data_IF_101394271806
#
_entry.id   IF_101394271806
#
_cell.length_a   1.000
_cell.length_b   1.000
_cell.length_c   1.000
_cell.angle_alpha   90.00
_cell.angle_beta   90.00
_cell.angle_gamma   90.00
#
_symmetry.space_group_name_H-M   'P 1'
#
loop_
_entity.id
_entity.type
_entity.pdbx_description
1 polymer ?
#
# COMPACT_ATOMS: atom_id res chain seq x y z
N UNK A 1 -22.66 14.92 6.25
CA UNK A 1 -21.93 14.16 5.03
C UNK A 1 -20.55 13.57 6.15
N UNK A 2 -20.60 11.91 5.56
CA UNK A 2 -19.98 11.80 6.15
C UNK A 2 -18.83 11.59 5.42
N UNK A 3 -17.37 12.26 5.98
CA UNK A 3 -15.97 12.38 5.70
C UNK A 3 -15.88 11.53 4.90
N UNK A 4 -14.64 11.64 3.82
CA UNK A 4 -13.94 10.28 3.41
C UNK A 4 -13.50 9.51 4.22
N UNK A 5 -13.67 7.86 3.65
CA UNK A 5 -12.81 7.00 4.38
C UNK A 5 -11.69 6.70 3.86
N UNK A 6 -10.44 7.11 4.51
CA UNK A 6 -9.22 7.09 4.03
C UNK A 6 -8.32 5.51 4.32
N UNK A 7 -7.72 5.36 3.43
CA UNK A 7 -6.81 3.22 3.38
C UNK A 7 -5.90 4.05 2.84
N UNK A 8 -4.70 3.60 3.68
CA UNK A 8 -3.49 3.25 3.50
C UNK A 8 -3.07 2.40 2.79
N UNK A 9 -1.78 2.40 2.03
CA UNK A 9 -1.41 1.39 1.74
C UNK A 9 0.39 1.19 1.72
N UNK A 10 0.94 0.55 2.52
CA UNK A 10 2.32 0.86 3.11
C UNK A 10 3.47 -0.74 2.29
N UNK A 11 4.43 -0.74 2.47
CA UNK A 11 5.28 -2.03 2.50
C UNK A 11 5.92 -1.84 1.20
N UNK A 12 6.02 -3.02 0.25
CA UNK A 12 6.59 -3.27 -1.02
C UNK A 12 6.37 -4.40 -1.84
N UNK A 13 6.61 -4.28 -2.98
CA UNK A 13 5.97 -5.63 -3.94
C UNK A 13 4.40 -5.63 -4.44
N UNK A 14 3.51 -4.71 -4.63
CA UNK A 14 2.59 -4.26 -4.82
C UNK A 14 1.88 -3.21 -4.71
N UNK A 15 2.49 -2.39 -3.62
CA UNK A 15 1.51 -1.36 -3.14
C UNK A 15 0.49 -0.37 -4.58
N UNK A 16 1.16 0.08 -5.79
CA UNK A 16 0.12 0.65 -6.76
C UNK A 16 -0.58 -0.45 -7.49
N UNK A 17 -0.17 -1.80 -7.60
CA UNK A 17 -1.29 -2.87 -7.98
C UNK A 17 -2.90 -3.11 -6.78
N UNK A 18 -2.16 -2.81 -5.39
CA UNK A 18 -3.47 -2.61 -4.66
C UNK A 18 -4.03 -1.63 -4.64
N UNK A 19 -3.58 -0.75 -4.64
CA UNK A 19 -4.48 0.99 -5.17
C UNK A 19 -5.20 1.02 -6.54
N UNK A 20 -4.79 0.55 -7.67
CA UNK A 20 -5.19 -0.06 -9.02
C UNK A 20 -6.46 -0.97 -8.61
N UNK A 21 -6.19 -2.03 -8.03
CA UNK A 21 -7.17 -2.87 -7.67
C UNK A 21 -8.35 -2.44 -6.90
N UNK A 22 -8.11 -1.61 -5.87
CA UNK A 22 -9.03 -1.31 -4.83
C UNK A 22 -10.05 0.06 -5.56
N UNK A 23 -9.24 0.59 -6.12
CA UNK A 23 -10.08 2.26 -6.95
C UNK A 23 -11.09 0.93 -8.49
N UNK A 24 -10.78 0.16 -8.84
CA UNK A 24 -11.39 -0.76 -9.69
C UNK A 24 -12.75 -1.11 -8.70
N UNK A 25 -12.77 -1.43 -7.77
CA UNK A 25 -13.59 -2.25 -6.71
C UNK A 25 -14.77 -1.46 -6.23
N UNK A 26 -14.42 -0.37 -6.09
CA UNK A 26 -14.99 0.88 -5.84
C UNK A 26 -15.62 1.69 -7.20
N UNK A 27 -15.08 1.63 -7.50
CA UNK A 27 -15.49 2.54 -9.34
C UNK A 27 -17.07 3.09 -9.03
N UNK A 28 -17.62 2.86 -8.44
CA UNK A 28 -19.10 2.66 -8.18
C UNK A 28 -19.73 3.98 -7.39
N UNK A 29 -18.47 4.59 -6.51
CA UNK A 29 -18.36 5.69 -5.64
C UNK A 29 -17.47 6.70 -5.95
N UNK A 30 -17.46 8.21 -5.41
CA UNK A 30 -16.44 8.92 -5.79
C UNK A 30 -14.86 8.25 -4.86
N UNK A 31 -13.56 8.16 -5.93
CA UNK A 31 -12.40 7.65 -5.51
C UNK A 31 -11.30 8.61 -5.60
N UNK A 32 -10.96 8.95 -4.56
CA UNK A 32 -9.40 10.11 -4.93
C UNK A 32 -7.85 8.72 -4.73
N UNK A 33 -7.56 8.45 -5.56
CA UNK A 33 -6.21 8.03 -5.51
C UNK A 33 -4.88 8.87 -5.64
N UNK A 34 -4.52 9.05 -4.76
CA UNK A 34 -3.33 9.93 -4.11
C UNK A 34 -1.97 9.36 -3.88
N UNK A 35 -1.00 10.04 -2.68
CA UNK A 35 0.29 9.42 -2.16
C UNK A 35 0.41 10.44 -1.21
N UNK A 36 1.37 10.39 0.17
CA UNK A 36 1.63 10.95 1.22
C UNK A 36 3.43 11.00 0.54
N UNK A 37 3.44 10.01 -0.04
CA UNK A 37 5.38 9.80 -1.14
C UNK A 37 5.17 10.30 -2.38
N UNK A 38 5.92 9.68 -3.10
CA UNK A 38 6.19 9.52 -4.08
C UNK A 38 5.58 8.54 -5.23
N UNK A 39 4.41 8.56 -6.23
CA UNK A 39 3.84 7.30 -6.97
C UNK A 39 4.03 7.93 -8.45
N UNK A 40 4.17 6.79 -9.34
CA UNK A 40 3.54 7.17 -10.57
C UNK A 40 2.01 7.59 -10.97
N UNK A 41 1.62 8.65 -12.11
CA UNK A 41 -0.11 8.75 -11.41
C UNK A 41 -0.15 7.92 -12.61
N UNK A 42 -1.75 7.82 -12.06
CA UNK A 42 -2.40 6.59 -12.48
C UNK A 42 -3.11 6.94 -13.89
N UNK A 43 -2.97 5.86 -14.83
CA UNK A 43 -3.42 6.13 -16.20
C UNK A 43 -4.82 5.01 -16.32
N UNK A 44 -5.54 5.87 -17.40
CA UNK A 44 -6.85 5.02 -18.53
C UNK A 44 -6.26 3.32 -18.40
N UNK A 45 -6.61 2.78 -18.05
CA UNK A 45 -8.18 2.30 -17.33
C UNK A 45 -8.44 2.54 -16.15
N UNK A 46 -7.31 2.58 -15.07
CA UNK A 46 -7.56 2.93 -14.18
C UNK A 46 -8.22 4.14 -13.34
N UNK A 47 -7.54 5.32 -13.94
CA UNK A 47 -8.25 6.36 -13.49
C UNK A 47 -9.04 7.01 -14.92
N UNK A 48 -10.09 7.50 -14.37
CA UNK A 48 -10.72 8.27 -14.98
C UNK A 48 -10.35 9.66 -15.60
N UNK A 49 -9.68 10.11 -14.47
CA UNK A 49 -9.40 11.70 -14.36
C UNK A 49 -8.28 11.97 -13.65
N UNK A 50 -7.07 12.72 -13.92
CA UNK A 50 -5.82 12.92 -13.67
C UNK A 50 -6.00 14.90 -13.13
N UNK A 51 -5.41 15.10 -11.72
CA UNK A 51 -5.27 16.35 -11.79
C UNK A 51 -4.01 16.35 -11.04
N UNK A 52 -3.36 17.16 -11.86
CA UNK A 52 -2.18 17.50 -11.58
C UNK A 52 -1.75 18.79 -10.71
N UNK A 53 -1.41 18.71 -9.86
CA UNK A 53 -1.56 20.20 -8.78
C UNK A 53 -2.76 20.99 -8.67
N UNK A 54 -3.83 20.49 -8.40
CA UNK A 54 -5.18 21.17 -8.61
C UNK A 54 -5.29 21.81 -7.58
N UNK A 55 -6.04 23.08 -7.40
CA UNK A 55 -6.98 23.71 -6.67
C UNK A 55 -8.06 22.88 -6.19
N UNK A 56 -8.47 23.65 -4.77
CA UNK A 56 -9.71 22.88 -4.21
C UNK A 56 -11.15 22.69 -4.89
N UNK A 57 -11.05 23.73 -5.86
CA UNK A 57 -12.32 23.56 -6.59
C UNK A 57 -12.22 22.35 -7.98
N UNK A 58 -11.21 22.61 -7.94
CA UNK A 58 -10.68 21.04 -9.34
C UNK A 58 -11.01 20.00 -9.12
N UNK A 59 -10.31 20.25 -7.48
CA UNK A 59 -10.70 18.35 -6.85
C UNK A 59 -11.65 18.22 -6.66
N UNK A 60 -12.34 19.38 -6.08
CA UNK A 60 -14.08 18.97 -5.79
C UNK A 60 -14.61 18.64 -7.06
N UNK A 61 -14.46 19.62 -8.14
CA UNK A 61 -15.09 19.37 -9.26
C UNK A 61 -15.02 17.87 -10.04
N UNK A 62 -13.65 17.59 -10.22
CA UNK A 62 -13.06 16.29 -10.46
C UNK A 62 -14.10 14.90 -9.77
N UNK A 63 -14.08 14.92 -8.22
CA UNK A 63 -14.98 14.12 -8.08
C UNK A 63 -16.54 14.46 -7.77
N UNK A 64 -16.77 15.65 -8.30
CA UNK A 64 -17.98 15.62 -8.33
C UNK A 64 -19.07 14.35 -8.99
N UNK A 65 -18.85 13.27 -9.52
CA UNK A 65 -19.16 12.36 -9.86
C UNK A 65 -18.52 11.04 -9.60
N UNK A 66 -19.21 9.49 -9.84
CA UNK A 66 -18.69 8.59 -9.38
C UNK A 66 -17.36 8.27 -10.10
N UNK A 67 -16.38 7.40 -10.27
CA UNK A 67 -14.96 6.33 -10.72
C UNK A 67 -14.09 7.01 -9.75
N UNK A 68 -12.55 7.14 -10.64
CA UNK A 68 -11.15 7.34 -9.66
C UNK A 68 -11.01 8.44 -10.43
N UNK A 69 -10.33 9.33 -9.79
CA UNK A 69 -9.45 10.80 -9.50
C UNK A 69 -8.01 10.20 -9.25
N UNK A 70 -6.99 10.53 -9.89
CA UNK A 70 -5.47 10.24 -9.24
C UNK A 70 -5.47 11.74 -9.42
N UNK A 71 -4.60 12.25 -8.07
CA UNK A 71 -4.68 13.50 -8.03
C UNK A 71 -3.05 13.34 -6.91
N UNK A 72 -2.39 14.84 -7.52
CA UNK A 72 -0.85 14.64 -6.84
C UNK A 72 -0.13 16.20 -6.94
N UNK A 73 0.63 16.59 -6.59
CA UNK A 73 1.96 17.28 -7.15
C UNK A 73 3.06 17.15 -8.34
N UNK A 74 3.15 17.61 -9.10
CA UNK A 74 4.60 17.13 -9.81
C UNK A 74 5.84 17.08 -8.60
N UNK A 75 6.40 15.70 -8.83
CA UNK A 75 7.76 15.80 -8.76
C UNK A 75 8.79 15.20 -9.68
N UNK A 76 10.00 15.18 -8.97
CA UNK A 76 11.07 14.45 -10.01
C UNK A 76 10.83 12.99 -10.83
N UNK A 77 10.82 12.56 -12.07
CA UNK A 77 10.95 12.24 -12.85
C UNK A 77 9.86 11.30 -13.24
N UNK A 78 8.83 12.28 -13.37
CA UNK A 78 6.87 12.24 -13.55
C UNK A 78 6.29 11.88 -12.72
N UNK A 79 6.93 11.84 -11.11
CA UNK A 79 6.33 11.58 -10.37
C UNK A 79 5.04 12.37 -9.93
N UNK A 80 4.09 12.16 -8.67
CA UNK A 80 3.43 13.23 -7.87
C UNK A 80 4.06 12.40 -6.48
N UNK A 81 3.56 13.64 -5.75
CA UNK A 81 3.86 13.66 -4.63
C UNK A 81 2.66 14.47 -3.60
N UNK A 82 2.63 14.25 -2.51
CA UNK A 82 1.05 14.53 -1.47
C UNK A 82 0.45 15.73 -2.22
N UNK A 83 -0.71 15.92 -2.05
CA UNK A 83 -1.22 16.98 -2.00
C UNK A 83 -0.99 18.14 -0.41
N UNK A 84 -1.89 19.37 -0.77
CA UNK A 84 -1.70 20.08 0.43
C UNK A 84 -3.01 20.03 1.61
N UNK A 85 -2.78 20.09 2.33
CA UNK A 85 -3.62 20.03 3.35
C UNK A 85 -5.24 20.83 3.05
N UNK A 86 -5.06 21.55 2.52
CA UNK A 86 -6.31 22.46 1.99
C UNK A 86 -7.16 21.47 0.88
N UNK A 87 -6.13 20.70 0.19
CA UNK A 87 -6.57 20.57 -1.54
C UNK A 87 -7.32 18.88 -0.69
N UNK A 88 -6.25 18.25 0.39
CA UNK A 88 -6.76 17.19 0.83
C UNK A 88 -8.37 17.21 1.49
N UNK A 89 -8.62 18.05 2.33
CA UNK A 89 -10.03 18.70 3.26
C UNK A 89 -10.97 18.69 1.95
N UNK A 90 -10.90 19.53 1.37
CA UNK A 90 -11.87 19.61 0.11
C UNK A 90 -12.10 18.12 -0.71
N UNK A 91 -11.10 16.75 -0.79
CA UNK A 91 -11.43 15.93 -1.38
C UNK A 91 -12.13 15.30 -0.73
N UNK A 92 -11.48 14.92 0.71
CA UNK A 92 -12.22 14.60 1.97
C UNK A 92 -13.98 14.39 2.36
N UNK A 93 -14.30 16.14 1.86
CA UNK A 93 -15.83 16.11 1.72
C UNK A 93 -16.59 16.37 0.46
N UNK A 94 -15.29 15.59 -0.72
CA UNK A 94 -16.19 15.41 -2.31
C UNK A 94 -15.72 13.69 -2.39
N UNK A 95 -15.36 13.11 -1.46
CA UNK A 95 -15.01 11.26 -2.31
C UNK A 95 -15.78 10.78 -0.73
N UNK A 96 -16.08 9.76 -1.72
CA UNK A 96 -16.51 8.28 -0.39
C UNK A 96 -15.20 7.88 0.05
N UNK A 97 -14.09 7.68 -0.89
CA UNK A 97 -12.88 6.75 -0.72
C UNK A 97 -11.63 7.41 -0.98
N UNK A 98 -10.64 7.57 -0.44
CA UNK A 98 -9.65 8.11 -0.18
C UNK A 98 -8.24 6.90 -0.15
N UNK A 99 -7.43 6.52 -1.42
CA UNK A 99 -6.84 5.45 -1.44
C UNK A 99 -5.20 6.41 -1.26
N UNK A 100 -4.47 5.56 -0.50
CA UNK A 100 -3.15 6.46 -0.97
C UNK A 100 -1.98 5.84 -0.50
N UNK A 101 -0.64 6.00 -1.27
CA UNK A 101 0.44 5.29 -0.74
C UNK A 101 1.08 5.97 -0.29
N UNK A 102 1.76 5.32 1.11
CA UNK A 102 2.18 5.90 2.54
C UNK A 102 3.94 5.77 2.42
N UNK A 103 4.12 5.26 1.39
CA UNK A 103 5.85 5.31 1.41
C UNK A 103 6.65 4.94 0.42
N UNK A 104 7.66 4.98 -0.08
CA UNK A 104 8.71 4.45 -0.79
C UNK A 104 9.18 3.20 -0.63
N UNK A 105 8.99 2.21 -2.23
CA UNK A 105 9.86 0.95 -1.75
C UNK A 105 11.17 1.34 -3.04
N UNK A 106 11.09 1.98 -4.17
CA UNK A 106 12.08 1.71 -5.21
C UNK A 106 12.07 -0.07 -5.93
N UNK A 107 10.85 -0.25 -6.15
CA UNK A 107 9.94 -1.27 -6.79
C UNK A 107 10.53 -2.83 -6.43
N UNK A 108 11.18 -2.98 -5.40
CA UNK A 108 11.46 -3.85 -4.43
C UNK A 108 10.27 -4.58 -3.97
N UNK A 109 10.62 -5.92 -3.94
CA UNK A 109 9.39 -6.83 -3.37
C UNK A 109 9.18 -6.62 -1.39
N UNK A 110 10.01 -6.26 -1.03
CA UNK A 110 10.50 -5.91 0.63
C UNK A 110 10.91 -4.56 0.98
N UNK A 111 10.80 -4.22 1.97
CA UNK A 111 11.16 -2.82 2.77
C UNK A 111 11.27 -2.86 3.97
N UNK A 112 12.09 -1.70 4.51
CA UNK A 112 12.26 -1.76 5.92
C UNK A 112 11.61 0.15 6.22
N UNK A 113 11.64 0.71 7.24
CA UNK A 113 10.70 1.87 7.06
C UNK A 113 11.65 2.79 8.08
N UNK A 114 11.79 4.11 7.62
CA UNK A 114 13.04 5.07 7.90
C UNK A 114 11.73 5.66 9.23
N UNK A 115 12.55 6.45 10.12
CA UNK A 115 11.88 7.28 11.35
C UNK A 115 11.04 8.43 10.48
N UNK A 116 10.89 8.63 9.10
CA UNK A 116 10.10 9.03 8.95
C UNK A 116 8.93 8.70 7.64
N UNK A 117 8.98 7.34 7.58
CA UNK A 117 7.76 6.31 7.17
C UNK A 117 7.10 5.55 8.23
N UNK A 118 6.29 5.01 7.16
CA UNK A 118 4.96 5.45 6.75
C UNK A 118 4.27 7.32 6.73
N UNK A 119 4.43 8.17 6.29
CA UNK A 119 3.41 9.23 5.96
C UNK A 119 1.99 8.67 6.22
N UNK A 120 1.33 8.23 7.57
CA UNK A 120 0.12 8.45 7.63
C UNK A 120 -0.96 9.11 7.59
N UNK A 121 -1.75 9.39 7.42
CA UNK A 121 -3.01 10.69 7.15
C UNK A 121 -3.28 10.31 8.22
N UNK A 122 -4.37 11.99 9.24
CA UNK A 122 -4.59 11.71 10.19
C UNK A 122 -5.90 11.15 9.68
N UNK A 123 -7.18 10.46 10.71
CA UNK A 123 -8.02 9.63 10.88
C UNK A 123 -8.40 8.62 9.23
N UNK A 124 -6.71 7.79 9.42
CA UNK A 124 -6.73 6.45 8.30
C UNK A 124 -7.68 5.93 9.16
N UNK A 125 -8.56 5.40 8.31
CA UNK A 125 -9.30 3.77 8.96
C UNK A 125 -9.03 2.92 8.72
N UNK A 126 -7.95 2.34 7.78
CA UNK A 126 -7.27 1.15 7.83
C UNK A 126 -6.12 0.87 6.90
N UNK A 127 -5.16 0.45 6.74
CA UNK A 127 -3.90 0.59 6.51
C UNK A 127 -3.84 -1.26 5.71
N UNK A 128 -3.24 -1.50 4.07
CA UNK A 128 -3.01 -2.45 3.51
C UNK A 128 -1.46 -2.61 3.88
N UNK A 129 -0.75 -3.10 4.30
CA UNK A 129 0.71 -3.57 4.70
C UNK A 129 0.92 -4.56 3.35
N UNK A 130 1.88 -3.79 2.17
CA UNK A 130 2.15 -5.73 1.10
C UNK A 130 3.84 -6.15 1.21
N UNK A 131 3.57 -6.70 1.49
CA UNK A 131 5.19 -7.32 1.37
C UNK A 131 5.30 -8.49 0.57
N UNK A 132 6.02 -8.70 -0.70
CA UNK A 132 6.27 -9.56 -1.96
C UNK A 132 6.83 -11.21 -1.67
N UNK A 133 6.44 -11.34 -1.71
CA UNK A 133 6.66 -12.87 -1.92
C UNK A 133 7.76 -13.20 -2.74
N UNK A 134 8.46 -12.41 -3.81
CA UNK A 134 9.10 -12.84 -5.13
C UNK A 134 10.16 -12.56 -4.64
N UNK A 135 10.60 -11.92 -3.43
CA UNK A 135 11.93 -11.71 -2.43
C UNK A 135 12.79 -12.93 -2.09
N UNK A 136 11.72 -14.48 -2.14
CA UNK A 136 11.93 -15.29 -1.26
C UNK A 136 13.02 -15.79 -2.16
N UNK A 137 14.02 -16.57 -1.43
CA UNK A 137 15.74 -16.99 -1.74
C UNK A 137 16.52 -16.18 -2.59
N UNK A 138 16.28 -14.52 -2.38
CA UNK A 138 16.71 -13.72 -3.11
C UNK A 138 18.39 -12.98 -2.22
N UNK A 139 19.13 -12.60 -2.07
CA UNK A 139 19.83 -11.86 -1.17
C UNK A 139 18.92 -10.63 -0.71
N UNK A 140 19.58 -10.13 0.10
CA UNK A 140 18.51 -8.95 0.89
C UNK A 140 19.04 -7.74 0.35
N UNK A 141 20.32 -7.56 0.08
CA UNK A 141 20.27 -5.84 -0.37
C UNK A 141 20.01 -5.91 -1.76
N UNK A 142 19.55 -6.83 -2.54
CA UNK A 142 18.88 -6.75 -3.58
C UNK A 142 17.31 -6.50 -3.87
N UNK A 143 16.85 -7.33 -2.84
CA UNK A 143 15.12 -7.12 -2.77
C UNK A 143 14.53 -6.76 -1.73
N UNK A 144 15.50 -5.88 -0.46
CA UNK A 144 14.66 -5.44 0.39
C UNK A 144 15.00 -3.42 0.61
N UNK A 145 14.59 -2.81 0.37
CA UNK A 145 14.36 -1.31 0.33
C UNK A 145 15.19 -1.11 1.69
N UNK A 146 16.46 -0.19 2.03
CA UNK A 146 16.40 0.15 2.56
C UNK A 146 16.87 -1.17 4.13
N UNK A 147 18.06 -2.58 3.48
CA UNK A 147 17.54 -3.20 4.49
C UNK A 147 18.96 -2.43 5.22
N UNK A 148 20.19 -1.99 4.98
CA UNK A 148 21.08 -1.46 5.65
C UNK A 148 20.65 -0.96 6.83
N UNK A 149 18.93 -0.68 7.54
CA UNK A 149 18.65 0.01 8.87
C UNK A 149 18.55 -1.83 9.59
N UNK A 150 18.58 -2.89 9.72
CA UNK A 150 18.92 -3.95 10.38
C UNK A 150 20.25 -4.19 9.99
N UNK A 151 21.05 -4.01 11.13
CA UNK A 151 22.73 -4.39 11.51
C UNK A 151 23.16 -5.38 10.62
N UNK A 152 22.43 -6.85 11.49
CA UNK A 152 22.83 -8.12 10.67
C UNK A 152 22.29 -8.22 9.49
N UNK A 153 21.55 -7.24 8.28
CA UNK A 153 21.26 -7.71 7.07
C UNK A 153 22.29 -6.78 6.67
N UNK A 154 22.99 -5.78 7.24
CA UNK A 154 24.28 -4.42 6.91
C UNK A 154 25.87 -5.10 6.78
N UNK A 155 25.56 -5.87 7.97
CA UNK A 155 27.33 -7.01 8.32
C UNK A 155 26.85 -8.24 6.90
N UNK A 156 25.45 -8.79 6.75
CA UNK A 156 25.76 -9.84 5.72
C UNK A 156 24.75 -9.62 4.23
N UNK A 157 24.89 -8.27 3.56
CA UNK A 157 23.74 -8.23 2.94
C UNK A 157 23.33 -9.41 1.54
N UNK A 158 24.50 -10.51 1.27
CA UNK A 158 24.33 -11.37 0.78
C UNK A 158 23.52 -12.89 1.20
N UNK A 159 22.46 -11.95 2.18
CA UNK A 159 21.84 -13.16 3.05
C UNK A 159 20.34 -13.58 2.33
N UNK A 160 20.17 -14.69 2.51
CA UNK A 160 18.76 -14.70 1.30
C UNK A 160 17.55 -14.66 2.19
N UNK A 161 16.85 -14.32 1.71
CA UNK A 161 15.59 -14.41 2.18
C UNK A 161 14.55 -15.73 2.84
N UNK A 162 14.58 -15.68 3.94
CA UNK A 162 13.46 -16.58 3.97
C UNK A 162 12.13 -15.99 4.70
N UNK A 163 11.17 -17.26 5.26
CA UNK A 163 9.98 -16.94 6.10
C UNK A 163 10.70 -15.68 6.84
N UNK A 164 11.61 -15.86 7.76
CA UNK A 164 11.75 -14.84 9.37
C UNK A 164 12.14 -13.53 8.95
N UNK A 165 12.85 -13.51 7.73
CA UNK A 165 13.10 -11.98 6.66
C UNK A 165 12.20 -11.27 6.60
N UNK A 166 10.99 -12.14 5.95
CA UNK A 166 9.72 -11.43 5.66
C UNK A 166 8.72 -10.98 6.12
N UNK A 167 8.87 -11.86 7.56
CA UNK A 167 7.66 -11.73 9.05
C UNK A 167 8.42 -10.45 9.47
N UNK A 168 10.24 -10.33 9.31
CA UNK A 168 10.56 -9.43 10.05
C UNK A 168 10.30 -7.78 9.13
N UNK A 169 10.03 -7.77 7.97
CA UNK A 169 9.61 -6.68 7.47
C UNK A 169 8.31 -6.63 7.25
N UNK A 170 7.94 -7.37 8.00
CA UNK A 170 6.25 -7.23 8.13
C UNK A 170 5.93 -6.52 9.50
N UNK A 171 6.63 -6.92 10.49
CA UNK A 171 6.53 -6.44 11.83
C UNK A 171 6.95 -5.30 11.79
N UNK A 172 8.23 -4.64 11.35
CA UNK A 172 8.57 -3.20 10.98
C UNK A 172 7.60 -2.76 10.03
N UNK A 173 7.05 -2.43 9.56
CA UNK A 173 5.75 -2.17 8.91
C UNK A 173 4.62 -2.07 9.82
N UNK A 174 4.20 -3.11 10.64
CA UNK A 174 3.22 -2.83 11.13
C UNK A 174 3.38 -2.09 12.61
N UNK A 175 4.96 -1.96 13.41
CA UNK A 175 5.58 -1.14 14.24
C UNK A 175 5.86 0.35 13.84
N UNK A 176 6.12 0.58 12.52
CA UNK A 176 6.04 2.13 12.03
C UNK A 176 4.61 2.70 11.58
N UNK A 177 3.91 1.83 10.77
CA UNK A 177 2.43 2.25 10.95
C UNK A 177 1.15 2.93 11.80
N UNK A 178 1.66 2.32 13.20
CA UNK A 178 1.38 3.22 14.37
C UNK A 178 -0.25 2.97 14.77
N UNK A 179 -1.10 2.08 13.66
CA UNK A 179 -2.39 1.89 13.86
C UNK A 179 -2.32 0.48 14.37
N UNK A 180 -4.03 0.36 15.14
CA UNK A 180 -4.26 -0.66 16.06
C UNK A 180 -4.74 -1.80 14.94
N UNK A 181 -3.97 -2.95 15.61
CA UNK A 181 -3.60 -4.16 14.63
C UNK A 181 -5.36 -4.63 13.98
N UNK A 182 -6.30 -4.50 14.38
CA UNK A 182 -7.56 -4.92 13.84
C UNK A 182 -8.08 -3.46 12.71
N UNK A 183 -7.06 -2.75 12.87
CA UNK A 183 -7.32 -1.67 11.25
C UNK A 183 -5.79 -1.98 10.43
N UNK A 184 -5.46 -3.34 10.51
CA UNK A 184 -4.50 -3.83 9.09
C UNK A 184 -4.66 -4.63 8.89
N UNK A 185 -4.38 -4.80 7.46
CA UNK A 185 -4.42 -6.40 6.69
C UNK A 185 -2.89 -6.07 5.69
N UNK A 186 -2.23 -7.28 6.34
CA UNK A 186 -0.66 -7.99 5.54
C UNK A 186 -1.28 -8.33 4.00
N UNK A 187 -1.06 -8.62 2.84
CA UNK A 187 -0.62 -9.01 2.19
C UNK A 187 0.35 -9.17 1.84
N UNK A 188 0.51 -10.77 1.39
CA UNK A 188 1.37 -11.52 1.45
C UNK A 188 1.56 -11.67 0.03
N UNK A 189 1.73 -10.95 -1.05
CA UNK A 189 1.26 -10.39 -2.53
C UNK A 189 2.57 -11.80 -2.60
N UNK A 190 2.19 -11.55 -4.77
CA UNK A 190 3.03 -12.58 -5.21
C UNK A 190 3.32 -14.04 -4.84
N UNK A 191 2.52 -14.65 -4.47
CA UNK A 191 2.38 -16.31 -4.07
C UNK A 191 3.03 -17.04 -5.65
N UNK A 192 2.17 -16.49 -6.74
CA UNK A 192 2.72 -17.25 -7.77
C UNK A 192 3.73 -17.35 -7.82
N UNK A 193 4.80 -16.44 -7.59
CA UNK A 193 6.28 -16.54 -7.57
C UNK A 193 6.70 -17.95 -7.07
N UNK A 194 6.32 -18.10 -5.76
CA UNK A 194 6.93 -19.10 -4.73
C UNK A 194 6.14 -20.54 -4.45
N UNK A 195 5.40 -21.02 -5.63
CA UNK A 195 4.68 -22.06 -5.37
C UNK A 195 5.09 -23.11 -4.98
N UNK A 196 6.19 -23.28 -4.73
CA UNK A 196 6.82 -24.31 -3.89
C UNK A 196 6.96 -24.06 -2.44
N UNK A 197 6.88 -22.95 -1.73
CA UNK A 197 6.79 -22.83 -0.65
C UNK A 197 5.51 -22.31 0.31
N UNK A 198 4.57 -23.05 0.11
CA UNK A 198 3.63 -23.34 0.52
C UNK A 198 3.27 -23.25 1.87
N UNK A 199 4.02 -24.55 2.19
CA UNK A 199 4.33 -24.65 4.07
C UNK A 199 4.61 -23.79 4.79
N UNK A 200 5.72 -22.96 3.78
CA UNK A 200 7.16 -22.06 4.57
C UNK A 200 5.61 -20.79 5.10
N UNK A 201 5.16 -20.39 3.79
CA UNK A 201 3.91 -19.05 3.95
C UNK A 201 3.22 -19.20 5.00
N UNK A 202 2.62 -20.71 4.63
CA UNK A 202 1.53 -21.18 5.77
C UNK A 202 1.57 -21.36 6.97
N UNK A 203 2.93 -21.54 7.67
CA UNK A 203 3.87 -21.41 8.82
C UNK A 203 3.79 -19.82 9.38
N UNK A 204 4.35 -19.24 8.69
CA UNK A 204 4.83 -17.37 8.89
C UNK A 204 3.13 -16.67 8.98
N UNK A 205 2.22 -16.96 8.16
CA UNK A 205 1.13 -16.57 8.14
C UNK A 205 0.60 -17.23 9.44
N UNK A 206 0.30 -18.30 10.45
CA UNK A 206 0.07 -18.73 11.26
C UNK A 206 0.95 -17.86 12.69
N UNK A 207 1.89 -17.93 12.33
CA UNK A 207 3.14 -16.91 13.45
C UNK A 207 2.32 -15.48 13.04
N UNK A 208 2.21 -14.76 12.06
CA UNK A 208 1.72 -13.26 12.53
C UNK A 208 0.30 -13.71 12.84
N UNK A 209 -0.35 -14.15 12.56
CA UNK A 209 -1.64 -14.19 13.00
C UNK A 209 -1.73 -14.75 14.61
N UNK A 210 -1.18 -14.93 15.10
CA UNK A 210 -0.60 -15.13 16.47
C UNK A 210 -0.29 -14.04 16.99
N UNK A 211 -0.22 -13.10 16.64
CA UNK A 211 0.48 -11.53 16.77
C UNK A 211 -0.85 -10.57 16.68
N UNK A 212 -2.18 -10.86 16.17
CA UNK A 212 -3.24 -11.15 16.50
C UNK A 212 -3.19 -9.81 14.28
N UNK A 213 -2.15 -10.06 13.53
CA UNK A 213 -2.58 -9.71 12.35
C UNK A 213 -3.63 -10.47 11.35
N UNK A 214 -4.05 -9.68 10.60
CA UNK A 214 -4.99 -9.91 9.22
C UNK A 214 -4.12 -10.14 8.40
N UNK A 215 -3.78 -11.70 7.88
CA UNK A 215 -2.75 -12.10 6.83
C UNK A 215 -3.49 -12.58 5.63
N UNK A 216 -3.59 -12.09 4.38
CA UNK A 216 -4.03 -12.81 3.39
C UNK A 216 -3.16 -12.57 2.18
N UNK A 217 -2.93 -14.23 1.86
CA UNK A 217 -1.31 -14.90 1.15
C UNK A 217 -2.40 -14.61 -0.69
N UNK A 218 -1.55 -13.77 -1.62
CA UNK A 218 -2.62 -13.64 -2.82
C UNK A 218 -1.45 -13.09 -3.53
N UNK A 219 -2.33 -13.38 -5.35
CA UNK A 219 -0.85 -12.92 -6.17
C UNK A 219 -2.49 -11.85 -6.99
N UNK A 220 -1.67 -10.55 -6.72
CA UNK A 220 -2.34 -9.26 -7.09
C UNK A 220 -2.89 -9.40 -8.60
N UNK A 221 -2.40 -9.99 -9.59
CA UNK A 221 -1.79 -10.08 -10.75
C UNK A 221 -2.91 -11.15 -11.46
N UNK A 222 -2.90 -12.37 -10.45
CA UNK A 222 -3.37 -13.83 -10.82
C UNK A 222 -4.87 -13.78 -10.41
N UNK A 223 -5.52 -13.75 -9.29
CA UNK A 223 -6.53 -14.12 -8.57
C UNK A 223 -7.63 -13.03 -9.03
N UNK A 224 -8.15 -14.12 -8.98
CA UNK A 224 -9.97 -13.87 -9.76
C UNK A 224 -10.57 -13.05 -8.56
N UNK A 225 -10.34 -13.33 -7.29
CA UNK A 225 -11.60 -12.58 -6.31
C UNK A 225 -10.70 -11.77 -5.67
N UNK A 226 -10.25 -10.80 -5.93
CA UNK A 226 -9.67 -10.02 -5.05
C UNK A 226 -10.36 -8.93 -4.74
N UNK A 227 -11.85 -9.01 -4.79
CA UNK A 227 -13.00 -8.73 -3.97
C UNK A 227 -13.19 -9.27 -2.64
N UNK A 228 -12.33 -10.30 -2.31
CA UNK A 228 -12.44 -11.42 -0.96
C UNK A 228 -10.83 -10.37 -0.10
N UNK A 229 -9.65 -10.41 -1.04
CA UNK A 229 -8.80 -9.92 -0.59
C UNK A 229 -8.70 -8.71 -0.01
N UNK A 230 -9.32 -8.10 -0.75
CA UNK A 230 -9.08 -6.61 -0.63
C UNK A 230 -10.47 -5.88 -0.06
N UNK A 231 -11.13 -6.85 0.49
CA UNK A 231 -12.82 -6.37 1.17
C UNK A 231 -12.34 -5.28 2.25
N UNK A 232 -13.12 -4.28 2.53
CA UNK A 232 -13.33 -3.44 3.17
C UNK A 232 -14.75 -3.55 4.01
N UNK A 233 -15.32 -4.55 3.47
CA UNK A 233 -16.37 -4.70 4.78
C UNK A 233 -15.80 -4.92 6.47
N UNK A 234 -16.86 -4.34 7.29
CA UNK A 234 -16.27 -4.36 8.75
C UNK A 234 -15.33 -3.24 9.34
N UNK A 235 -14.73 -2.07 7.93
CA UNK A 235 -14.30 -0.85 8.47
C UNK A 235 -15.39 0.13 7.89
N UNK A 236 -16.38 -0.52 7.65
CA UNK A 236 -17.56 0.37 7.29
C UNK A 236 -18.24 0.66 9.01
#
# INVERSE_FOLDING_TARGET
MDSAKRIAVIGAGGKTTTLSKLADLHRTARVLLTTTTHIFPFSPPVCDRLCIAPTAEEITQALAQPGAVCAGVPSKNGKLTGLSEEILQAASQSADWIFYEADGAKCLPLKLHADTEPVILPETAHCFIVAGLSAWGKPTCEVIHRYQLREDWAQNPGRLVDSAVIADCVRDAVNACGLPHAHLTVLLNQADTVTEKVEEIAAMVRELEAEELTCKTCSLREDSDLARVLSLEGIL
#
